data_IF_155366755663
#
_entry.id   IF_155366755663
#
_cell.length_a   1.000
_cell.length_b   1.000
_cell.length_c   1.000
_cell.angle_alpha   90.00
_cell.angle_beta   90.00
_cell.angle_gamma   90.00
#
_symmetry.space_group_name_H-M   'P 1'
#
loop_
_entity.id
_entity.type
_entity.pdbx_description
1 polymer ?
#
# COMPACT_ATOMS: atom_id res chain seq x y z
N UNK A 1 -4.88 4.92 22.77
CA UNK A 1 -5.81 5.32 21.74
C UNK A 1 -6.09 3.76 20.67
N UNK A 2 -6.83 3.10 20.73
CA UNK A 2 -6.88 1.91 19.70
C UNK A 2 -6.94 2.63 18.17
N UNK A 3 -6.53 2.86 17.50
CA UNK A 3 -6.65 3.12 16.12
C UNK A 3 -7.78 2.19 15.44
N UNK A 4 -9.30 2.17 15.47
CA UNK A 4 -10.48 2.16 14.69
C UNK A 4 -10.13 1.49 13.73
N UNK A 5 -8.89 1.06 13.00
CA UNK A 5 -8.82 0.85 11.39
C UNK A 5 -10.31 0.01 10.81
N UNK A 6 -11.43 0.98 10.96
CA UNK A 6 -12.90 0.91 10.36
C UNK A 6 -12.78 0.21 9.32
N UNK A 7 -13.38 -1.47 9.38
CA UNK A 7 -13.46 -2.44 8.26
C UNK A 7 -14.45 -2.19 6.87
N UNK A 8 -14.51 -1.53 6.58
CA UNK A 8 -14.82 -0.98 4.93
C UNK A 8 -15.04 -2.07 4.24
N UNK A 9 -16.00 -2.69 3.59
CA UNK A 9 -16.03 -4.04 2.89
C UNK A 9 -14.90 -3.67 1.77
N UNK A 10 -14.34 -3.14 1.40
CA UNK A 10 -13.32 -2.98 0.23
C UNK A 10 -11.66 -2.62 0.62
N UNK A 11 -11.60 -2.98 1.53
CA UNK A 11 -10.26 -3.21 2.22
C UNK A 11 -9.46 -4.68 2.71
N UNK A 12 -8.12 -4.54 2.33
CA UNK A 12 -7.79 -6.04 3.02
C UNK A 12 -6.24 -5.14 3.45
N UNK A 13 -5.45 -6.23 4.50
CA UNK A 13 -4.61 -6.18 5.34
C UNK A 13 -3.74 -7.37 4.98
N UNK A 14 -2.37 -7.20 4.70
CA UNK A 14 -1.24 -7.57 4.68
C UNK A 14 -0.47 -7.74 5.87
N UNK A 15 -0.10 -8.98 6.35
CA UNK A 15 0.33 -9.41 7.34
C UNK A 15 2.45 -9.59 6.92
N UNK A 16 3.25 -9.10 7.17
CA UNK A 16 4.48 -9.65 6.69
C UNK A 16 5.36 -10.27 7.78
N UNK A 17 5.85 -11.39 7.58
CA UNK A 17 6.91 -12.08 8.30
C UNK A 17 7.75 -10.87 9.59
N UNK A 18 8.28 -10.21 9.00
CA UNK A 18 8.95 -8.83 9.13
C UNK A 18 8.18 -8.12 10.39
N UNK A 19 8.31 -8.12 11.20
CA UNK A 19 7.81 -7.18 12.75
C UNK A 19 8.12 -5.86 12.68
N UNK A 20 9.41 -5.52 12.48
CA UNK A 20 10.19 -4.22 12.34
C UNK A 20 9.98 -3.43 11.38
N UNK A 21 9.29 -3.06 10.15
CA UNK A 21 9.74 -2.32 9.08
C UNK A 21 9.53 -0.75 9.71
N UNK A 22 10.31 -0.45 10.04
CA UNK A 22 10.00 1.53 10.32
C UNK A 22 9.69 1.81 9.37
N UNK A 23 10.33 1.89 8.09
CA UNK A 23 10.00 2.75 6.87
C UNK A 23 8.63 2.43 6.11
N UNK A 24 7.73 2.97 5.57
CA UNK A 24 6.63 2.85 5.13
C UNK A 24 6.66 2.36 3.37
N UNK A 25 7.67 2.87 3.13
CA UNK A 25 8.32 2.85 1.88
C UNK A 25 8.39 1.57 1.30
N UNK A 26 9.41 0.96 2.18
CA UNK A 26 10.15 -0.49 2.14
C UNK A 26 8.79 -1.52 3.06
N UNK A 27 7.86 -1.08 3.74
CA UNK A 27 6.68 -1.94 4.16
C UNK A 27 5.82 -2.00 3.30
N UNK A 28 5.50 -0.85 1.81
CA UNK A 28 4.78 -0.82 0.86
C UNK A 28 5.75 -1.73 -0.57
N UNK A 29 6.83 -1.67 -0.33
CA UNK A 29 7.69 -2.43 -1.34
C UNK A 29 7.63 -4.07 -1.31
N UNK A 30 7.58 -4.16 0.39
CA UNK A 30 7.59 -5.67 0.70
C UNK A 30 6.00 -6.13 0.37
N UNK A 31 5.51 -5.53 0.99
CA UNK A 31 3.56 -5.93 0.69
C UNK A 31 3.40 -6.39 -1.05
N UNK A 32 4.23 -5.51 -1.60
CA UNK A 32 4.00 -5.91 -3.27
C UNK A 32 4.72 -6.58 -3.59
N UNK A 33 5.63 -7.09 -3.15
CA UNK A 33 6.43 -7.83 -3.50
C UNK A 33 5.77 -9.49 -3.45
N UNK A 34 5.80 -9.47 -1.96
CA UNK A 34 4.59 -10.67 -1.63
C UNK A 34 3.63 -10.63 -2.20
N UNK A 35 2.33 -9.75 -2.67
CA UNK A 35 1.13 -9.83 -3.49
C UNK A 35 1.71 -10.52 -5.04
N UNK A 36 2.91 -9.89 -5.39
CA UNK A 36 3.56 -10.40 -7.04
C UNK A 36 4.09 -11.68 -6.90
N UNK A 37 4.27 -12.30 -5.55
CA UNK A 37 4.87 -13.81 -5.23
C UNK A 37 3.55 -14.73 -5.59
N UNK A 38 2.92 -13.99 -4.84
CA UNK A 38 1.11 -14.62 -4.74
C UNK A 38 0.22 -14.91 -6.12
N UNK A 39 1.09 -14.27 -7.11
CA UNK A 39 0.63 -14.05 -8.58
C UNK A 39 -0.78 -12.97 -8.90
N UNK A 40 -0.32 -12.06 -8.26
CA UNK A 40 -1.01 -10.56 -8.39
C UNK A 40 -0.28 -9.84 -9.28
N UNK A 41 -1.08 -9.15 -10.02
CA UNK A 41 -0.11 -7.70 -10.98
C UNK A 41 -0.67 -6.99 -10.00
N UNK A 42 0.35 -6.07 -9.63
CA UNK A 42 0.61 -5.34 -8.78
C UNK A 42 1.58 -3.65 -9.38
N UNK A 43 1.17 -2.88 -9.66
CA UNK A 43 2.01 -1.76 -9.95
C UNK A 43 1.73 -0.41 -9.58
N UNK A 44 2.75 -0.08 -8.64
CA UNK A 44 2.75 1.35 -8.16
C UNK A 44 2.01 2.74 -9.06
N UNK A 45 1.52 2.97 -8.61
CA UNK A 45 0.74 4.63 -9.64
C UNK A 45 1.72 5.65 -9.20
N UNK A 46 1.56 5.93 -7.97
CA UNK A 46 2.07 7.55 -7.25
C UNK A 46 1.67 7.58 -5.93
N UNK A 47 1.14 8.96 -5.41
CA UNK A 47 0.76 9.26 -4.65
C UNK A 47 -0.85 10.34 -4.84
N UNK A 48 -1.71 10.06 -3.43
CA UNK A 48 -2.74 10.88 -3.81
C UNK A 48 -2.51 12.31 -3.16
N UNK A 49 -3.60 13.10 -2.83
CA UNK A 49 -3.38 14.23 -2.97
C UNK A 49 -2.92 14.56 -0.89
N UNK A 50 -3.38 13.77 -0.46
CA UNK A 50 -3.01 13.23 1.24
C UNK A 50 -1.77 12.58 1.16
N UNK A 51 -0.79 12.59 0.50
CA UNK A 51 0.27 12.02 0.25
C UNK A 51 0.40 10.68 0.37
N UNK A 52 -1.02 9.94 0.39
CA UNK A 52 -0.95 7.96 0.76
C UNK A 52 -0.12 7.61 -0.72
N UNK A 53 0.21 6.28 -0.53
CA UNK A 53 0.80 5.60 -1.43
C UNK A 53 -0.29 4.84 -2.61
N UNK A 54 -0.18 5.26 -3.55
CA UNK A 54 -1.94 4.27 -4.55
C UNK A 54 -0.97 3.70 -5.40
N UNK A 55 -1.76 2.41 -5.31
CA UNK A 55 -1.13 0.94 -6.03
C UNK A 55 -2.23 0.34 -6.95
N UNK A 56 -1.98 -0.53 -7.95
CA UNK A 56 -2.92 -1.30 -8.58
C UNK A 56 -2.85 -2.52 -8.33
N UNK A 57 -3.58 -3.44 -8.09
CA UNK A 57 -3.76 -4.64 -7.69
C UNK A 57 -4.50 -5.11 -8.80
N UNK A 58 -4.61 -5.59 -9.89
CA UNK A 58 -5.68 -6.85 -10.46
C UNK A 58 -6.32 -6.28 -10.98
N UNK A 59 -5.68 -4.68 -11.67
CA UNK A 59 -6.72 -3.77 -12.60
C UNK A 59 -7.13 -2.76 -11.59
N UNK A 60 -7.31 -3.06 -10.32
CA UNK A 60 -8.09 -2.24 -9.17
C UNK A 60 -7.10 -1.03 -8.25
N UNK A 61 -7.41 0.08 -8.46
CA UNK A 61 -6.63 1.31 -7.11
C UNK A 61 -6.72 0.94 -6.19
N UNK A 62 -6.04 0.85 -5.16
CA UNK A 62 -5.69 0.63 -4.01
C UNK A 62 -4.95 1.66 -3.58
N UNK A 63 -5.65 2.37 -2.20
CA UNK A 63 -4.54 3.10 -1.07
C UNK A 63 -3.93 2.49 -0.21
N UNK A 64 -2.85 1.92 -0.26
CA UNK A 64 -1.89 2.04 1.51
C UNK A 64 -1.74 2.29 2.39
N UNK A 65 -1.99 2.51 3.56
CA UNK A 65 -2.02 2.86 4.78
C UNK A 65 -1.07 1.83 5.85
N UNK A 66 -0.48 2.60 6.76
CA UNK A 66 0.46 1.39 7.70
C UNK A 66 -0.34 1.53 8.76
N UNK A 67 -0.93 0.81 9.15
CA UNK A 67 -1.85 0.47 10.31
C UNK A 67 -1.21 -0.63 11.48
N UNK A 68 -0.12 0.43 12.62
CA UNK A 68 0.40 0.42 13.69
C UNK A 68 -0.51 -0.39 15.13
N UNK A 69 -0.94 -1.49 14.68
CA UNK A 69 -2.39 -2.41 16.25
C UNK A 69 -0.66 -3.13 16.79
N UNK A 70 -0.98 -4.52 17.72
CA UNK A 70 -0.10 -5.25 18.63
C UNK A 70 0.78 -5.98 16.64
N UNK A 71 0.58 -5.71 15.73
CA UNK A 71 1.62 -6.07 14.95
C UNK A 71 1.90 -4.97 13.91
N UNK A 72 2.72 -4.78 13.05
CA UNK A 72 2.66 -3.96 11.69
C UNK A 72 1.78 -4.20 10.68
N UNK A 73 1.17 -3.81 10.22
CA UNK A 73 0.58 -4.51 8.79
C UNK A 73 0.40 -3.34 7.80
N UNK A 74 0.66 -4.01 6.28
CA UNK A 74 0.25 -3.15 4.84
C UNK A 74 -1.32 -3.23 4.99
N UNK A 75 -1.99 -1.98 5.25
CA UNK A 75 -3.05 -2.02 4.58
C UNK A 75 -3.48 -1.61 3.32
N UNK A 76 -4.55 -2.16 2.95
CA UNK A 76 -4.99 -1.73 0.99
C UNK A 76 -6.54 -1.79 1.19
N UNK A 77 -6.65 -0.30 1.04
CA UNK A 77 -7.86 0.04 0.93
C UNK A 77 -8.29 0.39 -0.52
N UNK A 78 -9.75 -0.11 -1.36
CA UNK A 78 -9.92 0.16 -2.55
C UNK A 78 -10.08 1.78 -2.67
N UNK A 79 -9.85 2.17 -4.03
CA UNK A 79 -10.01 3.48 -4.35
C UNK A 79 -10.76 3.57 -5.48
N UNK A 80 -11.97 4.41 -5.42
CA UNK A 80 -12.40 4.95 -7.05
C UNK A 80 -11.39 5.59 -7.48
N UNK A 81 -11.81 5.36 -9.22
CA UNK A 81 -10.61 5.90 -9.96
C UNK A 81 -10.86 7.33 -10.37
N UNK A 82 -12.18 7.37 -9.48
CA UNK A 82 -12.66 9.03 -9.96
C UNK A 82 -11.53 9.88 -8.93
N UNK A 83 -10.92 9.20 -7.81
CA UNK A 83 -10.00 10.48 -7.38
C UNK A 83 -9.15 10.69 -8.61
N UNK A 84 -8.96 11.80 -9.41
CA UNK A 84 -8.37 12.39 -10.44
C UNK A 84 -7.31 13.23 -9.95
N UNK A 85 -6.42 12.74 -9.39
CA UNK A 85 -5.00 13.56 -8.47
C UNK A 85 -3.87 13.24 -7.98
N UNK A 86 -4.12 11.94 -8.88
CA UNK A 86 -2.47 11.49 -8.22
C UNK A 86 -1.05 12.46 -8.60
N UNK A 87 -0.22 12.55 -7.36
CA UNK A 87 0.98 13.18 -7.60
C UNK A 87 2.05 12.27 -7.97
N UNK A 88 3.12 12.65 -8.94
CA UNK A 88 4.04 11.35 -8.96
C UNK A 88 5.32 12.17 -8.47
N UNK A 89 5.77 11.94 -7.19
CA UNK A 89 6.98 12.57 -5.89
C UNK A 89 7.95 11.49 -6.69
N UNK A 90 8.85 12.49 -6.47
CA UNK A 90 10.10 11.89 -6.51
C UNK A 90 10.84 10.54 -5.80
N UNK A 91 9.93 9.90 -4.81
CA UNK A 91 9.88 8.78 -4.15
C UNK A 91 9.55 7.53 -5.12
N UNK A 92 9.10 7.95 -6.00
CA UNK A 92 8.58 6.62 -6.64
C UNK A 92 9.71 5.45 -7.27
N UNK A 93 10.64 6.37 -7.40
CA UNK A 93 11.87 5.77 -7.89
C UNK A 93 12.22 4.76 -6.82
N UNK A 94 12.13 5.27 -5.60
CA UNK A 94 12.97 4.64 -4.59
C UNK A 94 11.62 2.75 -4.12
N UNK A 95 10.74 3.57 -4.29
CA UNK A 95 9.45 2.16 -4.25
C UNK A 95 9.77 1.35 -5.23
N UNK A 96 9.58 1.39 -5.92
CA UNK A 96 10.07 0.75 -7.50
C UNK A 96 10.88 -0.01 -7.43
N UNK A 97 12.14 0.73 -6.68
CA UNK A 97 13.47 -0.24 -6.30
C UNK A 97 13.90 -1.61 -5.76
N UNK A 98 12.24 -1.67 -4.59
CA UNK A 98 11.71 -2.52 -3.92
C UNK A 98 11.32 -3.56 -4.39
N UNK A 99 10.29 -3.86 -5.83
CA UNK A 99 10.03 -4.95 -6.35
C UNK A 99 9.54 -4.98 -7.71
N UNK A 100 10.66 -4.31 -8.23
CA UNK A 100 10.94 -4.38 -9.63
C UNK A 100 11.64 -5.97 -10.00
#
# INVERSE_FOLDING_TARGET
MGSNCSNTKDSFQIFLEERNIPDPDELLGKALKYLKEKGKKVSFKGFDINNSAIVEIDNELYKFDKCFGLWQSARFTKVNPSISGYKLLNRKSKIESYYS
#
